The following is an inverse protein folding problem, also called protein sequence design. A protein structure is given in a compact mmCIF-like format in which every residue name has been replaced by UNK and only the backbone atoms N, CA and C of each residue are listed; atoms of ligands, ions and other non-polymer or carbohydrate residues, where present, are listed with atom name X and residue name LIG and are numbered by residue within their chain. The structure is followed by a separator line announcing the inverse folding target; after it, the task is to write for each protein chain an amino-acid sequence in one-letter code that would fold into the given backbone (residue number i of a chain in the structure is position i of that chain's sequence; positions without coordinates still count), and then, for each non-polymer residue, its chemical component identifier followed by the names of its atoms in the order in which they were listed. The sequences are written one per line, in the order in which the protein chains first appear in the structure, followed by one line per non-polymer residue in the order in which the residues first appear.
data_IF_103417344161
#
_entry.id   IF_103417344161
#
_cell.length_a   1.000
_cell.length_b   1.000
_cell.length_c   1.000
_cell.angle_alpha   90.00
_cell.angle_beta   90.00
_cell.angle_gamma   90.00
#
_symmetry.space_group_name_H-M   'P 1'
#
loop_
_entity.id
_entity.type
_entity.pdbx_description
1 polymer ?
#
# COMPACT_ATOMS: atom_id res chain seq x y z
N UNK A 1 54.06 27.28 -7.39
CA UNK A 1 52.95 25.77 -6.76
C UNK A 1 52.23 26.53 -6.27
N UNK A 2 50.54 26.41 -7.57
CA UNK A 2 49.46 26.18 -7.90
C UNK A 2 49.20 24.93 -6.05
N UNK A 3 48.20 25.16 -5.58
CA UNK A 3 46.86 25.13 -6.32
C UNK A 3 45.78 24.97 -5.76
N UNK A 4 44.56 25.17 -4.79
CA UNK A 4 43.61 24.82 -3.83
C UNK A 4 42.82 23.52 -4.70
N UNK A 5 43.19 22.03 -4.32
CA UNK A 5 41.87 21.13 -4.66
C UNK A 5 41.05 21.15 -3.18
N UNK A 6 39.79 21.57 -2.94
CA UNK A 6 39.24 21.55 -4.18
C UNK A 6 38.01 20.14 -3.38
N UNK A 7 37.19 20.45 -2.26
CA UNK A 7 36.07 20.62 -1.63
C UNK A 7 35.09 19.64 -2.88
N UNK A 8 34.71 18.36 -2.38
CA UNK A 8 33.76 17.54 -2.91
C UNK A 8 32.78 18.11 -3.00
N UNK A 9 31.77 18.62 -4.16
CA UNK A 9 30.01 19.22 -3.59
C UNK A 9 29.34 18.02 -3.33
N UNK A 10 28.68 17.96 -2.41
CA UNK A 10 27.72 16.74 -2.31
C UNK A 10 26.76 17.48 -3.33
N UNK A 11 26.57 16.66 -3.99
CA UNK A 11 25.22 16.59 -5.20
C UNK A 11 24.30 17.03 -4.43
N UNK A 12 23.58 17.78 -3.94
CA UNK A 12 22.06 17.88 -3.56
C UNK A 12 21.10 17.61 -4.90
N UNK A 13 20.58 16.30 -5.00
CA UNK A 13 19.78 16.25 -6.23
C UNK A 13 18.51 16.61 -5.43
N UNK A 14 18.05 18.31 -5.83
CA UNK A 14 17.01 18.67 -5.66
C UNK A 14 15.90 17.98 -6.58
N UNK A 15 15.14 17.23 -5.75
CA UNK A 15 13.86 16.74 -5.66
C UNK A 15 12.40 17.83 -6.07
N UNK A 16 13.10 18.37 -7.23
CA UNK A 16 11.02 18.47 -7.64
C UNK A 16 9.83 18.43 -6.11
N UNK A 17 9.47 18.95 -5.82
CA UNK A 17 8.13 18.99 -5.27
C UNK A 17 7.15 18.23 -6.00
N UNK A 18 7.12 16.87 -5.56
CA UNK A 18 6.13 16.17 -6.61
C UNK A 18 4.73 16.96 -6.28
N UNK A 19 4.20 17.64 -7.30
CA UNK A 19 3.23 17.93 -6.75
C UNK A 19 2.03 16.48 -6.30
N UNK A 20 1.37 17.20 -5.35
CA UNK A 20 0.88 15.87 -4.30
C UNK A 20 -0.47 15.27 -5.83
N UNK A 21 0.33 14.26 -6.06
CA UNK A 21 -0.84 12.65 -6.54
C UNK A 21 -1.28 12.70 -5.39
N UNK A 22 -2.53 11.88 -6.23
CA UNK A 22 -3.05 11.94 -4.59
C UNK A 22 -2.74 10.45 -4.34
N UNK A 23 -2.29 10.18 -2.89
CA UNK A 23 -1.69 8.95 -2.65
C UNK A 23 -2.19 7.94 -3.41
N UNK A 24 -3.43 7.64 -3.59
CA UNK A 24 -3.94 6.47 -4.56
C UNK A 24 -5.14 6.78 -5.57
N UNK A 25 -3.95 5.91 -6.60
CA UNK A 25 -5.03 5.64 -8.12
C UNK A 25 -6.20 4.72 -7.66
N UNK A 26 -7.31 5.26 -7.71
CA UNK A 26 -8.30 4.33 -6.93
C UNK A 26 -8.49 3.83 -8.92
N UNK A 27 -8.48 2.35 -9.33
CA UNK A 27 -8.51 1.83 -10.68
C UNK A 27 -9.74 1.13 -10.50
N UNK A 28 -10.27 0.34 -9.11
CA UNK A 28 -11.60 -0.80 -9.01
C UNK A 28 -12.53 0.07 -7.97
N UNK A 29 -13.56 -0.51 -8.15
CA UNK A 29 -14.72 -0.52 -7.35
C UNK A 29 -14.64 -1.46 -6.01
N UNK A 30 -15.06 -0.53 -4.89
CA UNK A 30 -15.34 -1.67 -3.52
C UNK A 30 -15.30 -3.10 -4.45
N UNK A 31 -16.70 -3.38 -4.76
CA UNK A 31 -17.41 -4.96 -5.23
C UNK A 31 -16.35 -5.44 -5.79
N UNK A 32 -16.06 -4.60 -6.85
CA UNK A 32 -14.60 -5.70 -7.76
C UNK A 32 -13.34 -6.27 -6.58
N UNK A 33 -13.42 -5.01 -5.60
CA UNK A 33 -11.74 -5.24 -4.64
C UNK A 33 -12.73 -6.66 -4.22
N UNK A 34 -13.36 -6.76 -3.58
CA UNK A 34 -13.99 -7.78 -2.56
C UNK A 34 -13.97 -9.21 -3.31
N UNK A 35 -14.49 -9.02 -4.90
CA UNK A 35 -14.27 -10.28 -5.75
C UNK A 35 -13.09 -10.26 -5.45
N UNK A 36 -11.97 -9.85 -5.63
CA UNK A 36 -10.39 -9.96 -6.48
C UNK A 36 -9.91 -11.19 -4.66
N UNK A 37 -10.27 -10.17 -3.57
CA UNK A 37 -9.79 -10.68 -2.44
C UNK A 37 -10.27 -11.96 -1.76
N UNK A 38 -11.67 -12.20 -1.99
CA UNK A 38 -12.30 -13.75 -1.85
C UNK A 38 -11.20 -14.77 -2.59
N UNK A 39 -10.77 -14.63 -3.81
CA UNK A 39 -10.38 -15.37 -5.24
C UNK A 39 -8.96 -15.43 -4.33
N UNK A 40 -8.43 -14.62 -3.74
CA UNK A 40 -7.11 -14.24 -3.49
C UNK A 40 -7.32 -15.61 -2.13
N UNK A 41 -8.35 -15.14 -1.04
CA UNK A 41 -8.32 -16.40 0.13
C UNK A 41 -8.50 -17.53 0.00
N UNK A 42 -9.15 -17.86 -1.49
CA UNK A 42 -9.67 -19.22 -1.94
C UNK A 42 -8.18 -19.58 -2.44
N UNK A 43 -7.30 -19.50 -2.70
CA UNK A 43 -6.51 -19.87 -3.67
C UNK A 43 -5.27 -20.21 -2.80
N UNK A 44 -5.40 -20.01 -1.79
CA UNK A 44 -4.31 -21.07 -0.53
C UNK A 44 -2.59 -20.91 -1.73
N UNK A 45 -1.81 -19.79 -0.59
CA UNK A 45 -0.65 -19.65 -0.87
C UNK A 45 0.12 -18.37 -0.54
N UNK A 46 1.38 -18.38 0.37
CA UNK A 46 2.23 -17.11 0.54
C UNK A 46 2.41 -15.61 -0.50
N UNK A 47 1.72 -16.12 -1.77
CA UNK A 47 2.04 -14.88 -2.77
C UNK A 47 0.78 -14.29 -2.65
N UNK A 48 -0.19 -14.54 -2.60
CA UNK A 48 -1.58 -14.20 -1.96
C UNK A 48 -1.75 -12.52 -1.18
N UNK A 49 -0.64 -12.87 0.22
CA UNK A 49 -0.96 -11.74 0.81
C UNK A 49 -0.65 -10.22 0.70
N UNK A 50 0.35 -9.87 -0.57
CA UNK A 50 0.87 -9.08 -0.52
C UNK A 50 -0.16 -8.32 -1.75
N UNK A 51 -0.52 -9.05 -2.98
CA UNK A 51 -1.59 -8.84 -3.53
C UNK A 51 -2.99 -8.39 -2.81
N UNK A 52 -3.05 -9.04 -1.46
CA UNK A 52 -4.26 -8.89 -0.70
C UNK A 52 -4.01 -7.33 0.19
N UNK A 53 -2.79 -7.19 0.60
CA UNK A 53 -2.49 -5.92 1.17
C UNK A 53 -2.30 -4.90 0.17
N UNK A 54 -1.83 -5.04 -1.33
CA UNK A 54 -2.42 -3.78 -1.79
C UNK A 54 -3.69 -3.35 -2.16
N UNK A 55 -4.70 -4.50 -2.24
CA UNK A 55 -5.99 -4.38 -2.46
C UNK A 55 -6.61 -3.54 -1.34
N UNK A 56 -6.23 -3.86 0.17
CA UNK A 56 -6.38 -3.46 1.08
C UNK A 56 -6.02 -1.49 1.35
N UNK A 57 -4.94 -1.32 0.79
CA UNK A 57 -4.38 -0.30 0.66
C UNK A 57 -4.95 0.52 -0.72
N UNK A 58 -5.78 0.04 -1.55
CA UNK A 58 -6.81 0.93 -2.21
C UNK A 58 -7.83 0.96 -1.99
N UNK A 59 -8.65 0.12 -0.90
CA UNK A 59 -10.05 0.15 0.06
C UNK A 59 -9.59 1.41 1.13
N UNK A 60 -8.88 1.52 1.36
CA UNK A 60 -8.52 2.21 2.73
C UNK A 60 -8.56 3.77 2.29
N UNK A 61 -7.82 3.67 0.78
CA UNK A 61 -7.89 4.98 0.53
C UNK A 61 -9.16 5.61 -0.65
N UNK A 62 -9.49 5.10 -0.92
CA UNK A 62 -10.76 5.24 -1.52
C UNK A 62 -12.23 5.04 -1.08
N UNK A 63 -12.15 4.47 0.14
CA UNK A 63 -13.14 3.92 0.66
C UNK A 63 -13.35 3.97 2.25
N UNK A 64 -12.14 4.23 2.84
CA UNK A 64 -11.89 4.83 4.13
C UNK A 64 -11.70 3.36 5.45
N UNK A 65 -10.81 3.71 6.15
CA UNK A 65 -10.69 2.59 7.24
C UNK A 65 -12.04 1.84 7.79
N UNK A 66 -12.87 2.16 7.44
CA UNK A 66 -14.21 1.47 7.72
C UNK A 66 -14.46 0.12 6.89
N UNK A 67 -14.23 0.77 5.41
CA UNK A 67 -14.51 -0.52 4.41
C UNK A 67 -13.47 -1.66 4.87
N UNK A 68 -12.17 -1.46 4.87
CA UNK A 68 -10.83 -2.18 5.37
C UNK A 68 -11.40 -2.82 6.21
N UNK A 69 -12.01 -2.60 7.82
CA UNK A 69 -12.46 -3.45 8.29
C UNK A 69 -13.32 -4.37 8.26
N UNK A 70 -14.18 -3.93 7.56
CA UNK A 70 -15.51 -4.41 7.29
C UNK A 70 -14.93 -5.87 6.13
N UNK A 71 -14.19 -5.40 5.44
CA UNK A 71 -13.50 -7.15 4.54
C UNK A 71 -12.58 -8.13 5.32
N UNK A 72 -12.08 -6.96 6.05
CA UNK A 72 -11.35 -8.22 7.13
C UNK A 72 -12.44 -9.26 7.56
N UNK A 73 -13.19 -8.70 8.82
CA UNK A 73 -14.26 -9.40 9.34
C UNK A 73 -14.85 -10.48 8.71
N UNK A 74 -15.31 -9.85 7.72
CA UNK A 74 -16.40 -10.75 6.58
C UNK A 74 -15.94 -11.81 5.62
N UNK A 75 -14.37 -11.33 5.39
CA UNK A 75 -13.29 -11.88 4.68
C UNK A 75 -12.46 -13.26 5.12
N UNK A 76 -12.53 -12.80 6.62
CA UNK A 76 -11.67 -13.89 7.54
C UNK A 76 -10.34 -13.17 7.23
N UNK A 77 -10.02 -12.31 6.84
CA UNK A 77 -8.49 -11.99 6.62
C UNK A 77 -7.60 -12.09 7.65
N UNK A 78 -8.29 -11.91 8.61
CA UNK A 78 -7.25 -12.52 10.05
C UNK A 78 -6.56 -13.74 10.25
N UNK A 79 -7.28 -14.98 9.73
CA UNK A 79 -6.89 -15.96 10.08
C UNK A 79 -6.24 -16.84 8.54
N UNK A 80 -6.78 -15.83 7.40
CA UNK A 80 -5.85 -16.13 6.56
C UNK A 80 -4.58 -15.68 6.19
N UNK A 81 -4.56 -14.04 6.21
CA UNK A 81 -3.36 -13.75 6.28
C UNK A 81 -2.30 -12.33 7.45
N UNK A 82 -2.79 -12.63 8.68
CA UNK A 82 -3.00 -11.92 10.20
C UNK A 82 -3.28 -10.56 9.48
N UNK A 83 -4.41 -10.11 8.57
CA UNK A 83 -4.96 -8.91 8.76
C UNK A 83 -5.79 -8.72 9.92
N UNK A 84 -5.07 -7.54 10.81
CA UNK A 84 -6.16 -7.28 12.05
C UNK A 84 -7.02 -5.90 11.21
N UNK A 85 -8.11 -5.87 11.67
CA UNK A 85 -9.09 -4.77 11.92
C UNK A 85 -8.06 -3.36 12.61
N UNK A 86 -8.32 -2.21 12.23
CA UNK A 86 -8.09 -0.91 12.33
C UNK A 86 -6.40 -1.27 12.15
N UNK A 87 -5.95 -2.23 11.37
CA UNK A 87 -4.19 -2.00 10.44
C UNK A 87 -4.72 -1.22 9.48
N UNK A 88 -3.12 0.03 9.66
CA UNK A 88 -3.18 1.10 8.19
C UNK A 88 -2.30 0.09 6.79
N UNK A 89 -3.07 0.06 5.77
CA UNK A 89 -1.93 -0.57 4.89
C UNK A 89 -1.73 0.37 3.46
N UNK A 90 -1.81 1.98 3.86
CA UNK A 90 -1.40 2.83 2.83
C UNK A 90 -0.10 3.28 3.11
N UNK A 91 0.54 2.83 4.64
CA UNK A 91 2.00 3.03 4.86
C UNK A 91 2.80 1.81 4.21
N UNK A 92 3.65 1.83 3.02
CA UNK A 92 5.07 0.94 3.21
C UNK A 92 5.64 0.98 4.12
N UNK A 93 5.66 0.02 4.87
CA UNK A 93 6.79 -0.40 6.13
C UNK A 93 6.43 0.42 7.78
N UNK A 94 6.30 -1.11 8.30
CA UNK A 94 6.65 -1.43 9.75
C UNK A 94 7.55 -2.38 10.07
#
# INVERSE_FOLDING_TARGET
MLGQLGKVFHQSTSKKPREEEPPCRMTLTLEKIREQLLLQADSGGGYNRNAAREMLAQVECGHGQQAVDDLIRELDLEAAFDFKPGSSFLAGEA
#
